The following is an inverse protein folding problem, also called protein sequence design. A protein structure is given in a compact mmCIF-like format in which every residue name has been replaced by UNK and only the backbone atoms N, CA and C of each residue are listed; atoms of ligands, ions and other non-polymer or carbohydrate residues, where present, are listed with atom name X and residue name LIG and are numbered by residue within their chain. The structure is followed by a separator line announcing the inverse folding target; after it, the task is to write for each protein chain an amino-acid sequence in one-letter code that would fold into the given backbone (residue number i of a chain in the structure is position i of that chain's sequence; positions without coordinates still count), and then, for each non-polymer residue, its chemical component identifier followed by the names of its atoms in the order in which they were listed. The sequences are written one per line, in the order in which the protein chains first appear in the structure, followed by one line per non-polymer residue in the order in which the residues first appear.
data_IF_830043284130
#
_entry.id   IF_830043284130
#
_cell.length_a   1.000
_cell.length_b   1.000
_cell.length_c   1.000
_cell.angle_alpha   90.00
_cell.angle_beta   90.00
_cell.angle_gamma   90.00
#
_symmetry.space_group_name_H-M   'P 1'
#
loop_
_entity.id
_entity.type
_entity.pdbx_description
1 polymer ?
#
# COMPACT_ATOMS: atom_id res chain seq x y z
N UNK A 1 -7.84 -19.00 -3.73
CA UNK A 1 -8.08 -18.04 -3.00
C UNK A 1 -6.84 -16.88 -3.73
N UNK A 2 -7.55 -15.50 -4.51
CA UNK A 2 -6.16 -14.59 -4.82
C UNK A 2 -5.59 -14.25 -4.22
N UNK A 3 -4.27 -13.98 -4.20
CA UNK A 3 -3.47 -13.25 -3.31
C UNK A 3 -2.97 -11.65 -4.01
N UNK A 4 -3.22 -10.75 -3.20
CA UNK A 4 -2.65 -9.63 -3.53
C UNK A 4 -1.19 -9.62 -3.31
N UNK A 5 -0.64 -9.02 -4.68
CA UNK A 5 0.75 -9.09 -4.80
C UNK A 5 1.11 -7.51 -4.14
N UNK A 6 1.68 -7.92 -2.87
CA UNK A 6 2.19 -6.61 -2.56
C UNK A 6 3.48 -5.60 -2.81
N UNK A 7 4.11 -5.91 -3.59
CA UNK A 7 4.68 -5.36 -4.36
C UNK A 7 4.31 -4.59 -5.89
N UNK A 8 3.26 -5.15 -6.23
CA UNK A 8 2.22 -4.28 -7.32
C UNK A 8 1.70 -3.58 -6.55
N UNK A 9 0.98 -4.14 -5.37
CA UNK A 9 0.41 -2.71 -4.71
C UNK A 9 1.10 -1.57 -4.66
N UNK A 10 2.58 -1.41 -4.04
CA UNK A 10 3.52 -0.82 -3.68
C UNK A 10 3.62 0.17 -5.19
N UNK A 11 3.92 -0.62 -6.01
CA UNK A 11 4.40 0.11 -7.68
C UNK A 11 3.09 1.14 -7.75
N UNK A 12 1.87 0.46 -7.49
CA UNK A 12 0.68 1.55 -7.94
C UNK A 12 0.38 2.43 -6.85
N UNK A 13 0.93 2.49 -6.00
CA UNK A 13 0.49 3.15 -4.88
C UNK A 13 1.55 4.76 -4.68
N UNK A 14 2.72 3.95 -5.42
CA UNK A 14 4.08 4.82 -5.30
C UNK A 14 3.18 6.05 -6.69
N UNK A 15 3.20 5.24 -8.17
CA UNK A 15 2.20 5.91 -9.03
C UNK A 15 1.44 7.01 -8.95
N UNK A 16 0.48 6.49 -7.53
CA UNK A 16 -0.60 7.28 -7.63
C UNK A 16 -0.32 8.20 -6.88
N UNK A 17 0.60 8.37 -5.58
CA UNK A 17 1.15 8.88 -4.88
C UNK A 17 2.22 10.77 -5.55
N UNK A 18 2.99 9.85 -6.88
CA UNK A 18 3.33 10.58 -7.24
C UNK A 18 3.10 11.37 -8.51
N UNK A 19 1.85 10.99 -8.69
CA UNK A 19 1.23 11.61 -10.18
C UNK A 19 1.76 11.06 -11.50
N UNK A 20 3.16 10.30 -11.77
CA UNK A 20 3.46 9.69 -12.77
C UNK A 20 4.30 8.62 -12.58
N UNK A 21 4.84 8.00 -13.82
CA UNK A 21 5.23 6.48 -13.94
C UNK A 21 6.37 6.81 -13.67
N UNK A 22 7.10 7.94 -14.63
CA UNK A 22 8.50 8.39 -14.07
C UNK A 22 8.80 8.13 -12.99
N UNK A 23 7.93 9.31 -12.53
CA UNK A 23 8.63 9.89 -10.81
C UNK A 23 8.66 8.80 -10.27
N UNK A 24 7.90 7.40 -10.31
CA UNK A 24 7.41 6.44 -9.64
C UNK A 24 8.93 5.48 -9.65
N UNK A 25 9.53 5.87 -10.85
CA UNK A 25 10.42 4.93 -11.57
C UNK A 25 11.94 5.18 -10.89
N UNK A 26 11.59 6.43 -10.80
CA UNK A 26 12.99 7.03 -10.04
C UNK A 26 13.11 6.36 -8.60
N UNK A 27 11.87 6.99 -8.03
CA UNK A 27 12.08 6.53 -6.55
C UNK A 27 12.45 5.26 -6.38
N UNK A 28 11.37 3.99 -6.88
CA UNK A 28 11.82 2.64 -6.58
C UNK A 28 13.04 2.27 -7.17
N UNK A 29 13.91 2.97 -7.95
CA UNK A 29 14.88 2.60 -8.79
C UNK A 29 14.93 1.14 -9.64
N UNK A 30 13.35 1.30 -10.40
CA UNK A 30 13.17 0.17 -11.38
C UNK A 30 12.76 1.24 -12.88
N UNK A 31 13.13 0.30 -13.62
CA UNK A 31 12.71 0.60 -15.50
C UNK A 31 11.21 1.02 -15.26
N UNK A 32 11.34 2.03 -16.10
CA UNK A 32 9.49 2.22 -16.10
C UNK A 32 8.93 1.07 -17.11
N UNK A 33 9.59 0.51 -18.27
CA UNK A 33 8.54 -0.34 -18.60
C UNK A 33 8.34 -1.87 -17.38
N UNK A 34 9.58 -2.21 -16.52
CA UNK A 34 9.14 -3.25 -15.49
C UNK A 34 7.97 -2.77 -14.62
N UNK A 35 8.38 -1.22 -14.35
CA UNK A 35 6.78 -0.88 -13.48
C UNK A 35 5.92 -0.82 -13.98
N UNK A 36 5.81 -0.49 -15.24
CA UNK A 36 4.35 -0.40 -16.41
C UNK A 36 3.98 -1.96 -16.25
N UNK A 37 4.94 -2.48 -16.75
CA UNK A 37 4.72 -4.36 -16.55
C UNK A 37 4.08 -4.70 -15.14
N UNK A 38 4.43 -4.07 -14.24
CA UNK A 38 3.86 -4.87 -12.50
C UNK A 38 2.61 -3.97 -12.34
N UNK A 39 2.21 -2.79 -12.78
CA UNK A 39 1.08 -2.49 -12.52
C UNK A 39 0.05 -2.93 -13.64
N UNK A 40 0.22 -3.13 -14.73
CA UNK A 40 -0.84 -3.61 -15.30
C UNK A 40 -1.37 -5.57 -14.88
N UNK A 41 -0.49 -5.99 -14.68
CA UNK A 41 -0.68 -7.19 -13.81
C UNK A 41 -1.52 -7.12 -12.34
N UNK A 42 -1.36 -6.13 -12.00
CA UNK A 42 -2.50 -5.52 -10.74
C UNK A 42 -3.66 -5.60 -11.33
N UNK A 43 -3.98 -4.68 -12.32
CA UNK A 43 -4.98 -4.33 -12.97
C UNK A 43 -5.44 -5.78 -13.57
N UNK A 44 -4.95 -6.44 -14.03
CA UNK A 44 -5.68 -7.59 -14.35
C UNK A 44 -6.11 -8.75 -13.47
N UNK A 45 -5.61 -8.65 -11.90
CA UNK A 45 -5.55 -9.13 -10.78
C UNK A 45 -7.05 -9.02 -10.50
N UNK A 46 -7.48 -7.56 -10.42
CA UNK A 46 -8.57 -7.01 -9.91
C UNK A 46 -9.94 -7.03 -11.10
N UNK A 47 -9.25 -7.34 -12.61
CA UNK A 47 -10.14 -6.92 -13.58
C UNK A 47 -10.82 -5.44 -13.58
N UNK A 48 -9.73 -4.69 -13.30
CA UNK A 48 -9.99 -3.16 -13.92
C UNK A 48 -8.59 -2.34 -13.99
N UNK A 49 -9.20 -1.69 -15.01
CA UNK A 49 -7.82 -0.37 -14.80
C UNK A 49 -8.15 0.86 -13.79
N UNK A 50 -6.92 0.74 -13.19
CA UNK A 50 -7.04 1.97 -11.73
C UNK A 50 -6.30 3.25 -12.13
N UNK A 51 -5.82 3.56 -13.35
CA UNK A 51 -5.43 4.62 -13.62
C UNK A 51 -6.16 4.77 -15.31
N UNK A 52 -6.65 6.10 -15.59
CA UNK A 52 -6.99 6.80 -17.17
C UNK A 52 -5.60 8.34 -17.11
N UNK A 53 -5.80 8.35 -18.51
CA UNK A 53 -5.31 9.61 -19.08
C UNK A 53 -6.01 10.41 -19.22
N UNK A 54 -5.99 11.58 -18.75
CA UNK A 54 -6.66 13.14 -19.16
C UNK A 54 -5.78 14.09 -18.98
N UNK A 55 -5.39 14.37 -20.65
CA UNK A 55 -4.04 14.66 -21.33
C UNK A 55 -3.08 14.41 -20.71
N UNK A 56 -2.25 14.74 -20.52
CA UNK A 56 -0.67 14.32 -20.02
C UNK A 56 -1.09 13.59 -18.60
N UNK A 57 -1.95 13.56 -17.78
CA UNK A 57 -2.48 13.44 -16.16
C UNK A 57 -2.44 12.18 -16.30
N UNK A 58 -1.88 11.52 -15.64
CA UNK A 58 -2.76 9.93 -14.94
C UNK A 58 -3.56 10.46 -13.93
N UNK A 59 -5.10 9.56 -14.07
CA UNK A 59 -6.08 10.23 -13.17
C UNK A 59 -6.33 8.67 -12.80
N UNK A 60 -6.92 8.44 -10.92
CA UNK A 60 -7.35 7.64 -10.90
C UNK A 60 -8.90 7.04 -11.32
N UNK A 61 -8.70 5.76 -11.46
CA UNK A 61 -10.31 5.63 -11.74
C UNK A 61 -10.97 5.64 -10.54
N UNK A 62 -12.50 5.13 -10.41
CA UNK A 62 -13.25 4.90 -9.47
C UNK A 62 -12.20 3.93 -8.61
N UNK A 63 -12.21 2.44 -9.30
CA UNK A 63 -11.01 1.16 -8.91
C UNK A 63 -9.89 1.78 -8.12
N UNK A 64 -9.46 2.46 -8.96
CA UNK A 64 -8.16 3.23 -8.42
C UNK A 64 -8.06 3.88 -7.13
N UNK A 65 -9.58 4.76 -6.96
CA UNK A 65 -9.67 5.53 -5.60
C UNK A 65 -9.61 4.56 -4.70
N UNK A 66 -10.45 3.44 -4.95
CA UNK A 66 -10.84 2.45 -3.97
C UNK A 66 -9.30 1.96 -3.07
N UNK A 67 -8.57 1.14 -4.53
CA UNK A 67 -7.53 0.59 -4.59
C UNK A 67 -6.69 1.45 -3.21
N UNK A 68 -6.36 2.82 -3.73
CA UNK A 68 -5.38 3.92 -3.17
C UNK A 68 -5.79 4.23 -2.09
N UNK A 69 -7.17 3.91 -1.32
CA UNK A 69 -7.48 4.52 0.31
C UNK A 69 -6.79 3.23 0.67
N UNK A 70 -7.28 1.98 0.18
CA UNK A 70 -6.72 0.39 0.71
C UNK A 70 -5.24 0.32 0.69
N UNK A 71 -4.28 1.24 -0.07
CA UNK A 71 -3.26 0.83 -0.18
C UNK A 71 -2.34 1.62 1.32
N UNK A 72 -3.07 2.93 1.16
CA UNK A 72 -2.93 3.90 2.24
C UNK A 72 -2.66 3.10 4.04
N UNK A 73 -4.30 2.41 4.13
CA UNK A 73 -4.23 1.83 5.41
C UNK A 73 -3.23 0.63 5.19
N UNK A 74 -3.18 -0.08 4.24
CA UNK A 74 -1.90 -1.62 4.05
C UNK A 74 -0.49 -1.15 5.00
N UNK A 75 -0.02 -0.19 3.83
CA UNK A 75 1.59 0.37 4.44
C UNK A 75 1.72 1.18 5.83
N UNK A 76 0.64 1.61 5.81
CA UNK A 76 0.52 2.69 7.27
C UNK A 76 0.78 1.82 8.14
N UNK A 77 -0.14 0.56 8.17
CA UNK A 77 -0.26 -0.66 9.19
C UNK A 77 1.19 -1.57 9.13
N UNK A 78 1.82 -1.62 8.11
CA UNK A 78 3.12 -2.55 7.49
C UNK A 78 3.52 -1.83 8.54
N UNK A 79 4.07 -0.33 8.21
CA UNK A 79 4.95 0.26 8.99
C UNK A 79 5.10 0.30 10.96
N UNK A 80 3.52 0.54 10.95
CA UNK A 80 3.66 0.76 12.32
C UNK A 80 3.73 -0.76 12.76
N UNK A 81 3.45 -1.52 12.14
CA UNK A 81 4.32 -3.12 13.03
C UNK A 81 5.45 -3.41 12.84
N UNK A 82 6.12 -2.50 11.71
CA UNK A 82 7.29 -2.95 11.68
C UNK A 82 8.11 -2.07 12.90
N UNK A 83 7.91 -0.50 13.10
CA UNK A 83 7.72 0.48 14.29
C UNK A 83 8.05 -0.04 16.03
N UNK A 84 6.36 -0.86 16.12
CA UNK A 84 6.09 -1.20 17.21
C UNK A 84 6.99 -2.52 17.90
N UNK A 85 7.31 -3.81 16.57
CA UNK A 85 8.12 -4.79 16.80
C UNK A 85 9.48 -4.40 17.32
N UNK A 86 10.29 -3.19 16.29
CA UNK A 86 11.48 -2.78 17.09
C UNK A 86 11.26 -1.54 18.04
N UNK A 87 10.15 -1.29 18.35
CA UNK A 87 10.28 -0.80 19.79
C UNK A 87 10.57 0.90 19.22
N UNK A 88 9.92 1.01 18.26
CA UNK A 88 9.98 2.57 17.91
C UNK A 88 8.56 3.86 18.61
N UNK A 89 8.90 4.77 18.45
CA UNK A 89 7.24 5.10 18.63
C UNK A 89 6.38 5.49 17.37
N UNK A 90 5.23 4.80 17.33
CA UNK A 90 4.40 4.92 16.33
C UNK A 90 3.29 5.85 16.53
N UNK A 91 2.83 6.05 15.07
CA UNK A 91 2.07 7.81 15.04
C UNK A 91 0.31 7.32 16.11
N UNK A 92 0.13 6.36 16.40
CA UNK A 92 -0.82 5.90 16.79
C UNK A 92 -0.81 5.69 18.66
N UNK A 93 -1.99 6.39 19.09
CA UNK A 93 -2.13 5.96 20.31
C UNK A 93 -2.20 4.48 21.14
N UNK A 94 -1.50 4.24 22.26
CA UNK A 94 -1.51 3.05 22.56
C UNK A 94 -2.77 2.95 22.62
N UNK A 95 -2.78 1.72 22.09
CA UNK A 95 -4.06 0.61 22.48
C UNK A 95 -3.92 -0.66 23.72
N UNK A 96 -4.17 0.14 24.58
CA UNK A 96 -4.03 -1.11 25.67
C UNK A 96 -5.09 -2.62 25.98
N UNK A 97 -4.93 -2.85 25.27
CA UNK A 97 -6.04 -3.26 25.72
C UNK A 97 -5.42 -4.96 26.30
N UNK A 98 -5.12 -3.49 26.34
CA UNK A 98 -5.12 -4.58 26.66
C UNK A 98 -5.28 -4.99 26.94
N UNK A 99 -4.93 -4.74 26.58
CA UNK A 99 -4.59 -5.48 27.32
C UNK A 99 -4.40 -6.09 26.22
N UNK A 100 -4.36 -6.11 26.64
CA UNK A 100 -3.96 -6.09 26.91
C UNK A 100 -3.46 -6.81 26.17
N UNK A 101 -3.35 -6.69 27.06
CA UNK A 101 -3.04 -7.20 27.46
C UNK A 101 -2.91 -7.52 26.95
N UNK A 102 -3.12 -7.90 27.45
CA UNK A 102 -3.15 -7.78 27.24
C UNK A 102 -3.28 -8.26 27.00
N UNK A 103 -3.46 -8.55 26.90
CA UNK A 103 -3.14 -9.14 27.13
C UNK A 103 -3.21 -9.74 26.38
N UNK A 104 -2.97 -10.23 25.72
CA UNK A 104 -2.66 -10.49 25.98
C UNK A 104 -2.83 -11.13 25.38
N UNK A 105 -2.98 -11.19 25.41
CA UNK A 105 -2.61 -11.40 25.15
C UNK A 105 -2.39 -11.35 24.47
N UNK A 106 -2.06 -11.37 24.08
CA UNK A 106 -1.56 -11.75 24.69
C UNK A 106 -2.01 -12.12 23.92
N UNK A 107 -1.85 -11.86 23.27
CA UNK A 107 -1.83 -11.86 23.25
C UNK A 107 -2.18 -11.36 22.52
N UNK A 108 -2.03 -12.03 22.31
CA UNK A 108 -2.15 -11.20 22.43
C UNK A 108 -1.99 -10.89 22.29
N UNK A 109 -1.66 -11.22 21.78
CA UNK A 109 -2.19 -11.03 21.92
C UNK A 109 -2.02 -10.52 21.17
N UNK A 110 -2.38 -10.14 21.00
CA UNK A 110 -2.01 -9.78 21.27
C UNK A 110 -1.89 -9.94 20.72
N UNK A 111 -1.72 -9.97 20.80
CA UNK A 111 -1.11 -9.29 20.95
C UNK A 111 -1.09 -9.42 21.10
#
# INVERSE_FOLDING_TARGET
MDWLNYHHLLYFWTIARLGSVAAASEELRLAQPTLSGQLRLLEESFGEKLFHRVGRRLVLTEAGQTVYRYADEIFSLGRELMDTVKGRPTGRPLRFVVGIADVLPKLIAYR
#
